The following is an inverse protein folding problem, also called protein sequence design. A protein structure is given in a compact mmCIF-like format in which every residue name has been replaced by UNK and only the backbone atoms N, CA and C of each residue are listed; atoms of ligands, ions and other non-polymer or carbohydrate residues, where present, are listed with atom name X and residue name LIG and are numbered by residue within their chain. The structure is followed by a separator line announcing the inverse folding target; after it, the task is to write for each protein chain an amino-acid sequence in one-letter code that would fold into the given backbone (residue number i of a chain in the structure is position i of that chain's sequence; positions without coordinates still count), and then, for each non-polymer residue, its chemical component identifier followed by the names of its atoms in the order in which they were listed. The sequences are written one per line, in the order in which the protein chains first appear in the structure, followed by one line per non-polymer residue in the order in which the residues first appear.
data_IF_655429195551
#
_entry.id   IF_655429195551
#
_cell.length_a   1.000
_cell.length_b   1.000
_cell.length_c   1.000
_cell.angle_alpha   90.00
_cell.angle_beta   90.00
_cell.angle_gamma   90.00
#
_symmetry.space_group_name_H-M   'P 1'
#
loop_
_entity.id
_entity.type
_entity.pdbx_description
1 polymer ?
#
# COMPACT_ATOMS: atom_id res chain seq x y z
N UNK A 1 -65.42 -12.61 -37.49
CA UNK A 1 -64.85 -11.55 -37.53
C UNK A 1 -63.92 -11.87 -36.06
N UNK A 2 -63.44 -11.92 -36.94
CA UNK A 2 -61.93 -12.74 -35.98
C UNK A 2 -61.42 -11.95 -34.66
N UNK A 3 -61.53 -12.48 -33.63
CA UNK A 3 -60.68 -12.41 -32.17
C UNK A 3 -59.63 -12.07 -32.12
N UNK A 4 -58.60 -11.77 -31.75
CA UNK A 4 -56.95 -12.22 -31.82
C UNK A 4 -57.15 -12.77 -30.16
N UNK A 5 -56.46 -13.96 -30.11
CA UNK A 5 -56.13 -14.02 -28.70
C UNK A 5 -54.87 -13.72 -28.51
N UNK A 6 -54.50 -12.92 -27.43
CA UNK A 6 -52.91 -12.50 -27.03
C UNK A 6 -52.40 -13.06 -25.57
N UNK A 7 -51.82 -14.05 -25.95
CA UNK A 7 -51.07 -14.72 -24.97
C UNK A 7 -50.10 -13.87 -24.47
N UNK A 8 -50.50 -14.11 -22.95
CA UNK A 8 -49.86 -13.40 -21.77
C UNK A 8 -49.10 -14.08 -21.48
N UNK A 9 -47.53 -13.54 -21.75
CA UNK A 9 -45.98 -14.31 -21.61
C UNK A 9 -45.60 -14.49 -20.17
N UNK A 10 -46.11 -15.08 -19.07
CA UNK A 10 -45.38 -15.05 -18.16
C UNK A 10 -43.80 -14.99 -17.51
N UNK A 11 -43.58 -14.14 -17.27
CA UNK A 11 -42.00 -13.51 -17.04
C UNK A 11 -42.30 -14.32 -15.76
N UNK A 12 -40.90 -15.61 -15.64
CA UNK A 12 -40.91 -15.63 -14.15
C UNK A 12 -39.22 -15.03 -13.59
N UNK A 13 -39.56 -13.87 -13.12
CA UNK A 13 -38.36 -13.31 -12.52
C UNK A 13 -37.71 -14.09 -11.06
N UNK A 14 -36.72 -14.94 -12.01
CA UNK A 14 -35.60 -15.28 -11.06
C UNK A 14 -34.94 -14.29 -10.55
N UNK A 15 -35.15 -13.90 -9.23
CA UNK A 15 -34.70 -12.56 -8.76
C UNK A 15 -33.23 -13.61 -7.48
N UNK A 16 -32.16 -13.42 -8.85
CA UNK A 16 -31.25 -14.23 -7.98
C UNK A 16 -30.29 -12.73 -7.74
N UNK A 17 -30.49 -12.23 -6.39
CA UNK A 17 -29.67 -11.78 -5.39
C UNK A 17 -28.05 -11.86 -5.61
N UNK A 18 -27.71 -10.71 -6.74
CA UNK A 18 -26.32 -10.88 -7.08
C UNK A 18 -25.80 -10.19 -5.27
N UNK A 19 -25.45 -10.35 -4.35
CA UNK A 19 -24.67 -10.12 -3.09
C UNK A 19 -23.42 -9.66 -3.77
N UNK A 20 -23.44 -8.78 -4.09
CA UNK A 20 -22.05 -7.82 -4.46
C UNK A 20 -21.83 -7.15 -2.96
N UNK A 21 -20.63 -8.60 -2.68
CA UNK A 21 -19.84 -7.99 -1.77
C UNK A 21 -19.16 -6.82 -1.81
N UNK A 22 -19.39 -5.43 -1.58
CA UNK A 22 -19.36 -4.14 -1.71
C UNK A 22 -17.88 -4.10 -0.91
N UNK A 23 -16.41 -4.23 -1.54
CA UNK A 23 -15.24 -4.33 -1.05
C UNK A 23 -15.02 -2.79 -0.13
N UNK A 24 -15.05 -2.99 0.80
CA UNK A 24 -14.58 -1.47 2.08
C UNK A 24 -14.05 -0.42 0.77
N UNK A 25 -14.51 0.42 0.22
CA UNK A 25 -13.27 1.32 -0.23
C UNK A 25 -12.29 2.07 1.15
N UNK A 26 -11.17 2.13 0.34
CA UNK A 26 -10.27 2.55 1.21
C UNK A 26 -10.49 3.75 1.39
N UNK A 27 -10.25 4.41 2.35
CA UNK A 27 -10.50 5.95 2.90
C UNK A 27 -9.69 6.54 4.05
N UNK A 28 -9.17 7.77 3.47
CA UNK A 28 -8.36 8.71 4.62
C UNK A 28 -8.84 9.91 4.56
N UNK A 29 -9.15 11.06 5.71
CA UNK A 29 -9.43 11.66 6.17
C UNK A 29 -8.10 12.27 6.49
N UNK A 30 -7.33 13.61 5.98
CA UNK A 30 -6.57 14.27 6.10
C UNK A 30 -7.19 15.99 7.15
N UNK A 31 -5.89 16.04 8.25
CA UNK A 31 -6.66 17.32 8.52
C UNK A 31 -5.50 18.53 8.91
N UNK A 32 -5.45 19.38 9.11
CA UNK A 32 -4.67 20.54 8.57
C UNK A 32 -3.59 20.86 10.26
N UNK A 33 -4.53 20.49 11.29
CA UNK A 33 -4.00 20.25 12.70
C UNK A 33 -3.86 19.42 13.16
N UNK A 34 -3.05 19.05 14.60
CA UNK A 34 -3.17 18.20 14.99
C UNK A 34 -4.86 17.60 15.97
N UNK A 35 -4.56 16.77 16.21
CA UNK A 35 -6.08 16.08 17.22
C UNK A 35 -7.23 16.44 16.38
N UNK A 36 -7.54 16.12 14.62
CA UNK A 36 -8.24 16.21 13.92
C UNK A 36 -8.98 17.57 13.79
N UNK A 37 -8.19 18.24 13.70
CA UNK A 37 -8.94 20.20 14.04
C UNK A 37 -8.28 20.60 12.59
N UNK A 38 -8.88 21.51 12.59
CA UNK A 38 -8.64 22.80 11.10
C UNK A 38 -9.99 21.81 9.63
N UNK A 39 -9.11 22.39 8.85
CA UNK A 39 -9.69 21.91 7.37
C UNK A 39 -9.57 20.48 7.46
N UNK A 40 -10.02 19.83 6.54
CA UNK A 40 -10.24 18.68 6.13
C UNK A 40 -10.33 18.37 4.62
N UNK A 41 -9.49 17.06 4.15
CA UNK A 41 -9.80 16.43 2.81
C UNK A 41 -9.83 15.13 2.79
N UNK A 42 -10.97 14.68 2.48
CA UNK A 42 -10.91 13.23 2.36
C UNK A 42 -10.16 12.82 0.86
N UNK A 43 -9.67 11.73 1.02
CA UNK A 43 -9.20 10.93 -0.21
C UNK A 43 -9.37 9.31 -0.34
N UNK A 44 -9.98 8.99 -1.50
CA UNK A 44 -10.52 7.63 -1.75
C UNK A 44 -9.47 7.18 -2.65
N UNK A 45 -8.61 7.60 -3.25
CA UNK A 45 -7.40 7.03 -4.37
C UNK A 45 -6.05 7.89 -4.10
N UNK A 46 -5.13 7.18 -5.12
CA UNK A 46 -4.04 8.09 -5.74
C UNK A 46 -4.24 9.74 -5.09
N UNK A 47 -3.45 10.43 -4.60
CA UNK A 47 -3.31 11.72 -4.42
C UNK A 47 -2.11 12.58 -5.00
N UNK A 48 -1.60 12.77 -5.86
CA UNK A 48 0.10 13.32 -5.94
C UNK A 48 0.55 14.12 -5.56
N UNK A 49 -0.75 15.44 -5.16
CA UNK A 49 -0.30 16.86 -4.80
C UNK A 49 -1.57 17.25 -4.01
N UNK A 50 -1.08 17.41 -2.53
CA UNK A 50 -2.13 17.34 -1.65
C UNK A 50 -2.32 19.24 -1.30
N UNK A 51 -1.22 19.75 -1.81
CA UNK A 51 -1.10 21.10 -1.35
C UNK A 51 -1.98 21.96 -1.71
N UNK A 52 -2.93 21.68 -2.73
CA UNK A 52 -4.00 21.71 -3.71
C UNK A 52 -5.60 22.38 -2.83
N UNK A 53 -5.13 21.33 -1.92
CA UNK A 53 -6.67 20.67 -0.84
C UNK A 53 -6.07 21.26 0.53
N UNK A 54 -5.40 21.18 1.19
CA UNK A 54 -4.75 21.21 2.43
C UNK A 54 -3.10 22.51 2.45
N UNK A 55 -3.09 23.13 3.20
CA UNK A 55 -2.09 24.31 3.33
C UNK A 55 -0.87 23.63 4.17
N UNK A 56 -1.16 22.46 5.19
CA UNK A 56 -0.57 22.29 5.93
C UNK A 56 -1.33 20.61 6.45
N UNK A 57 -0.42 19.97 6.66
CA UNK A 57 -1.03 18.27 7.52
C UNK A 57 -0.36 17.67 8.55
N UNK A 58 -1.10 17.87 10.09
CA UNK A 58 -0.36 17.42 11.01
C UNK A 58 -1.23 15.92 11.40
N UNK A 59 -2.56 15.56 11.35
CA UNK A 59 -3.49 14.71 11.69
C UNK A 59 -4.07 13.84 10.64
N UNK A 60 -4.54 12.40 10.73
CA UNK A 60 -5.30 11.68 9.89
C UNK A 60 -6.06 10.59 10.44
N UNK A 61 -6.88 10.58 9.92
CA UNK A 61 -7.91 9.13 10.11
C UNK A 61 -8.04 7.96 8.99
N UNK A 62 -7.23 7.07 9.22
CA UNK A 62 -7.53 5.82 8.31
C UNK A 62 -8.71 4.82 8.24
N UNK A 63 -10.12 5.11 8.18
CA UNK A 63 -11.03 4.33 7.96
C UNK A 63 -11.26 2.63 7.68
N UNK A 64 -10.77 2.77 6.53
CA UNK A 64 -10.43 1.55 5.86
C UNK A 64 -9.39 1.59 4.86
N UNK A 65 -8.52 0.57 4.85
CA UNK A 65 -7.27 0.48 3.73
C UNK A 65 -5.79 0.71 4.48
N UNK A 66 -5.07 0.75 3.50
CA UNK A 66 -3.29 0.57 3.65
C UNK A 66 -3.27 1.94 2.85
N UNK A 67 -2.09 2.71 3.45
CA UNK A 67 -1.56 3.65 2.34
C UNK A 67 -0.08 4.23 2.34
N UNK A 68 0.66 4.44 1.63
CA UNK A 68 1.56 5.34 1.90
C UNK A 68 1.96 6.24 1.46
N UNK A 69 2.41 7.33 2.57
CA UNK A 69 2.83 8.91 2.74
C UNK A 69 3.77 8.95 2.07
N UNK A 70 3.84 10.56 1.53
CA UNK A 70 5.28 10.56 0.76
C UNK A 70 5.37 12.54 1.29
N UNK A 71 6.35 12.94 1.77
CA UNK A 71 6.48 14.31 2.68
C UNK A 71 7.17 15.04 1.38
N UNK A 72 6.39 14.92 -0.02
CA UNK A 72 6.55 15.90 -1.06
C UNK A 72 5.43 15.07 -2.37
N UNK A 73 5.53 16.11 -3.29
CA UNK A 73 4.60 15.64 -4.05
C UNK A 73 4.95 14.75 -5.47
N UNK A 74 4.15 14.16 -5.86
CA UNK A 74 4.66 13.10 -6.94
C UNK A 74 5.05 12.13 -6.73
N UNK A 75 4.84 11.54 -5.01
CA UNK A 75 5.33 10.20 -4.62
C UNK A 75 6.70 10.76 -3.99
N UNK A 76 7.03 11.41 -4.32
CA UNK A 76 8.73 11.66 -3.75
C UNK A 76 9.12 11.92 -2.48
N UNK A 77 10.40 12.03 -1.81
CA UNK A 77 10.60 12.12 -0.70
C UNK A 77 10.89 11.10 -0.11
N UNK A 78 10.92 10.94 1.17
CA UNK A 78 10.80 10.30 2.19
C UNK A 78 9.14 9.27 2.14
N UNK A 79 9.28 8.12 2.64
CA UNK A 79 7.72 7.42 2.69
C UNK A 79 7.82 6.92 3.99
N UNK A 80 6.30 6.73 3.99
CA UNK A 80 6.04 6.56 5.37
C UNK A 80 4.50 5.50 5.41
N UNK A 81 4.31 4.42 5.86
CA UNK A 81 3.57 3.09 6.22
C UNK A 81 2.68 3.49 7.37
N UNK A 82 1.42 4.08 6.56
CA UNK A 82 -0.04 3.42 7.35
C UNK A 82 -1.05 2.85 6.92
N UNK A 83 -1.42 2.02 8.17
CA UNK A 83 -2.39 1.18 8.07
C UNK A 83 -4.12 2.14 9.01
N UNK A 84 -5.06 1.05 8.96
CA UNK A 84 -6.43 1.69 9.54
C UNK A 84 -6.03 1.90 11.06
N UNK A 85 -6.83 2.78 11.42
CA UNK A 85 -6.79 4.31 12.11
C UNK A 85 -6.08 5.59 12.21
N UNK A 86 -6.18 5.77 13.93
CA UNK A 86 -6.24 7.62 13.89
C UNK A 86 -4.98 7.97 14.54
N UNK A 87 -4.50 8.91 13.81
CA UNK A 87 -2.75 9.20 13.66
C UNK A 87 -3.49 10.77 14.36
N UNK A 88 -3.41 10.95 15.67
CA UNK A 88 -3.49 12.69 15.70
C UNK A 88 -2.53 13.38 16.00
N UNK A 89 -1.24 13.01 15.67
CA UNK A 89 0.17 13.82 15.59
C UNK A 89 0.83 13.04 14.95
N UNK A 90 0.67 12.69 13.57
CA UNK A 90 1.53 11.82 12.78
C UNK A 90 3.19 11.91 12.67
N UNK A 91 3.31 13.49 12.19
CA UNK A 91 4.98 13.94 12.31
C UNK A 91 5.75 13.63 14.16
N UNK A 92 5.33 13.31 14.92
CA UNK A 92 5.52 13.14 16.07
C UNK A 92 5.67 11.70 16.29
N UNK A 93 4.90 11.17 15.90
CA UNK A 93 4.54 9.50 16.27
C UNK A 93 5.58 9.07 15.03
N UNK A 94 6.14 9.38 14.14
CA UNK A 94 7.18 8.83 13.21
C UNK A 94 8.47 9.38 12.73
N UNK A 95 8.40 10.98 13.86
CA UNK A 95 9.30 11.72 14.16
C UNK A 95 9.77 12.11 12.53
N UNK A 96 9.08 12.38 11.70
CA UNK A 96 8.50 13.12 10.43
C UNK A 96 9.15 14.67 10.90
N UNK A 97 10.05 15.29 10.01
CA UNK A 97 10.52 16.54 10.10
C UNK A 97 9.66 17.62 8.98
N UNK A 98 8.67 16.96 8.13
CA UNK A 98 7.64 17.86 7.30
C UNK A 98 6.44 16.76 6.75
N UNK A 99 5.56 18.04 6.57
CA UNK A 99 4.20 17.70 6.40
C UNK A 99 3.77 16.50 5.06
N UNK A 100 2.78 15.44 4.96
CA UNK A 100 2.25 14.90 3.77
C UNK A 100 2.01 15.78 3.21
N UNK A 101 2.74 15.37 1.78
CA UNK A 101 2.58 16.07 0.53
C UNK A 101 1.94 15.23 -0.71
N UNK A 102 1.87 14.13 -0.44
CA UNK A 102 1.31 12.93 -1.58
C UNK A 102 0.75 11.52 -1.00
N UNK A 103 -0.19 10.65 -1.21
CA UNK A 103 -0.36 9.38 -0.91
C UNK A 103 -0.72 8.79 -2.46
N UNK A 104 0.03 7.70 -1.54
CA UNK A 104 -1.03 6.26 -2.46
C UNK A 104 -1.59 5.52 -1.76
N UNK A 105 -2.76 4.98 -2.30
CA UNK A 105 -3.34 3.86 -1.73
C UNK A 105 -2.75 2.52 -2.24
N UNK A 106 -2.64 1.63 -1.20
CA UNK A 106 -2.33 0.37 -1.30
C UNK A 106 -3.63 -0.73 -1.52
N UNK A 107 -3.53 -1.56 -3.02
CA UNK A 107 -4.66 -1.92 -2.80
C UNK A 107 -4.86 -3.30 -2.12
N UNK A 108 -5.74 -3.98 -1.54
CA UNK A 108 -5.66 -5.11 -0.58
C UNK A 108 -5.37 -6.23 -1.51
N UNK A 109 -4.79 -6.94 -0.93
CA UNK A 109 -4.18 -8.24 -1.94
C UNK A 109 -4.97 -9.60 -0.63
N UNK A 110 -5.62 -10.07 -1.92
CA UNK A 110 -5.78 -11.24 -1.10
C UNK A 110 -5.53 -13.02 -1.86
N UNK A 111 -4.94 -14.00 -1.08
CA UNK A 111 -3.99 -14.69 -1.61
C UNK A 111 -2.91 -15.28 -1.31
N UNK A 112 -2.08 -15.90 -1.87
CA UNK A 112 -0.49 -16.18 -1.63
C UNK A 112 0.58 -14.88 -1.58
N UNK A 113 1.73 -14.22 -0.98
CA UNK A 113 2.73 -13.74 -1.54
C UNK A 113 3.66 -14.34 -1.85
N UNK A 114 4.18 -13.80 -3.17
CA UNK A 114 5.22 -14.78 -3.52
C UNK A 114 6.27 -13.59 -4.14
N UNK A 115 7.38 -13.37 -3.42
CA UNK A 115 8.92 -12.61 -4.03
C UNK A 115 9.85 -13.27 -4.28
N UNK A 116 10.60 -13.23 -5.44
CA UNK A 116 11.99 -13.18 -5.43
C UNK A 116 13.08 -12.57 -4.93
N UNK A 117 13.82 -12.77 -4.16
CA UNK A 117 15.60 -11.65 -3.88
C UNK A 117 16.48 -12.33 -4.44
N UNK A 118 16.86 -11.30 -4.93
CA UNK A 118 18.72 -11.34 -5.30
C UNK A 118 19.87 -10.61 -4.98
N UNK A 119 20.74 -11.85 -5.03
CA UNK A 119 21.72 -11.08 -3.96
C UNK A 119 22.86 -9.53 -5.19
N UNK A 120 22.38 -9.63 -5.96
CA UNK A 120 23.23 -8.71 -6.87
C UNK A 120 22.12 -7.82 -7.93
N UNK A 121 22.51 -6.88 -8.49
CA UNK A 121 21.82 -6.14 -9.51
C UNK A 121 20.97 -7.25 -10.67
N UNK A 122 19.81 -6.45 -11.27
CA UNK A 122 19.90 -7.62 -12.83
C UNK A 122 19.58 -8.75 -12.46
N UNK A 123 18.67 -9.15 -11.17
CA UNK A 123 18.42 -10.86 -11.33
C UNK A 123 19.64 -11.78 -10.78
N UNK A 124 21.12 -10.99 -10.58
CA UNK A 124 22.11 -11.78 -10.68
C UNK A 124 22.66 -12.63 -8.98
N UNK A 125 23.47 -13.20 -8.98
CA UNK A 125 23.72 -13.90 -7.61
C UNK A 125 22.81 -15.50 -7.29
N UNK A 126 23.16 -15.31 -5.58
CA UNK A 126 22.21 -16.03 -4.67
C UNK A 126 20.84 -15.74 -5.27
N UNK A 127 19.52 -16.59 -5.34
CA UNK A 127 18.29 -16.07 -5.22
C UNK A 127 17.58 -16.99 -4.29
N UNK A 128 16.71 -16.57 -3.88
CA UNK A 128 15.62 -16.51 -3.14
C UNK A 128 14.39 -16.35 -3.16
N UNK A 129 13.51 -17.64 -2.85
CA UNK A 129 12.19 -17.09 -3.16
C UNK A 129 11.47 -17.25 -1.73
N UNK A 130 10.79 -16.28 -1.53
CA UNK A 130 9.93 -15.92 -0.14
C UNK A 130 8.41 -15.95 -0.63
N UNK A 131 7.92 -16.14 0.84
CA UNK A 131 6.20 -16.47 0.85
C UNK A 131 5.75 -15.50 2.59
N UNK A 132 6.76 -15.45 3.19
CA UNK A 132 6.33 -15.13 4.27
C UNK A 132 7.65 -13.87 4.60
N UNK A 133 7.10 -13.41 5.88
CA UNK A 133 8.03 -12.52 6.65
C UNK A 133 9.33 -12.84 6.44
N UNK A 134 10.45 -12.38 6.27
CA UNK A 134 11.91 -12.07 6.89
C UNK A 134 12.45 -11.34 7.52
N UNK A 135 12.72 -11.06 8.60
CA UNK A 135 13.27 -10.21 10.06
C UNK A 135 14.76 -10.17 9.56
N UNK A 136 15.42 -11.08 8.64
CA UNK A 136 17.04 -11.11 8.83
C UNK A 136 17.19 -11.86 7.23
N UNK A 137 17.34 -11.72 6.56
CA UNK A 137 18.25 -12.22 5.32
C UNK A 137 19.61 -12.99 5.36
N UNK A 138 20.42 -12.31 5.99
CA UNK A 138 21.59 -12.38 6.19
C UNK A 138 21.80 -13.90 7.71
N UNK A 139 20.64 -13.88 8.13
CA UNK A 139 20.44 -15.14 9.36
C UNK A 139 19.53 -16.46 8.44
N UNK A 140 18.69 -16.02 7.59
CA UNK A 140 17.57 -16.96 6.80
C UNK A 140 18.26 -17.87 5.91
N UNK A 141 18.89 -16.59 5.01
CA UNK A 141 19.15 -17.17 3.62
C UNK A 141 20.75 -17.19 3.40
N UNK A 142 21.72 -16.77 4.34
CA UNK A 142 22.81 -16.27 4.19
C UNK A 142 23.17 -15.21 3.38
N UNK A 143 22.72 -14.40 3.07
CA UNK A 143 22.48 -13.30 2.17
C UNK A 143 22.83 -12.02 2.59
N UNK A 144 24.04 -11.79 2.73
CA UNK A 144 24.68 -10.43 3.09
C UNK A 144 23.91 -9.00 2.50
N UNK A 145 23.11 -8.85 1.37
CA UNK A 145 22.65 -8.22 0.92
C UNK A 145 21.43 -8.43 -0.24
N UNK A 146 20.23 -8.08 -0.13
CA UNK A 146 19.49 -7.90 -1.61
C UNK A 146 19.36 -6.56 -2.59
N UNK A 147 19.94 -6.98 -3.75
CA UNK A 147 19.76 -5.78 -4.56
C UNK A 147 19.05 -5.65 -5.91
N UNK A 148 18.24 -6.62 -6.42
CA UNK A 148 17.31 -6.81 -6.95
C UNK A 148 16.04 -7.80 -7.27
N UNK A 149 15.30 -7.44 -6.74
CA UNK A 149 13.83 -8.52 -6.67
C UNK A 149 13.14 -8.40 -7.79
N UNK A 150 11.91 -9.42 -7.61
CA UNK A 150 10.72 -9.70 -8.23
C UNK A 150 9.44 -10.41 -7.28
N UNK A 151 8.82 -8.80 -7.48
CA UNK A 151 7.44 -9.22 -6.75
C UNK A 151 6.62 -9.65 -7.46
N UNK A 152 6.05 -11.26 -7.03
CA UNK A 152 4.90 -11.97 -8.11
C UNK A 152 3.60 -11.93 -7.71
N UNK A 153 3.55 -11.50 -6.46
CA UNK A 153 2.13 -12.23 -5.83
C UNK A 153 2.39 -10.88 -4.56
N UNK A 154 1.31 -10.29 -4.12
CA UNK A 154 1.15 -9.16 -3.11
C UNK A 154 2.02 -8.11 -3.10
N UNK A 155 1.23 -7.34 -1.86
CA UNK A 155 2.31 -6.28 -2.07
C UNK A 155 3.47 -6.04 -0.37
N UNK A 156 4.53 -5.88 -0.73
CA UNK A 156 5.76 -5.95 0.20
C UNK A 156 5.77 -4.45 0.49
N UNK A 157 6.70 -4.36 2.18
CA UNK A 157 7.43 -3.67 2.80
C UNK A 157 9.14 -3.90 3.11
N UNK A 158 10.05 -3.45 2.24
CA UNK A 158 10.97 -3.66 2.87
C UNK A 158 12.17 -2.72 3.33
N UNK A 159 12.98 -3.36 4.29
CA UNK A 159 13.66 -2.03 5.04
C UNK A 159 15.32 -2.01 4.69
N UNK A 160 15.82 -1.45 5.05
CA UNK A 160 17.26 -1.18 4.91
C UNK A 160 17.78 -1.79 5.94
N UNK A 161 17.42 -2.06 6.80
CA UNK A 161 17.88 -2.82 8.26
C UNK A 161 17.33 -4.16 8.74
N UNK A 162 17.86 -5.31 9.52
CA UNK A 162 17.15 -6.35 9.94
C UNK A 162 16.29 -5.84 11.11
N UNK A 163 14.96 -6.24 10.95
CA UNK A 163 14.16 -6.35 12.22
C UNK A 163 13.38 -5.13 11.91
N UNK A 164 12.79 -5.17 10.94
CA UNK A 164 12.01 -4.11 9.40
C UNK A 164 12.87 -2.97 10.24
N UNK A 165 13.59 -2.53 10.32
CA UNK A 165 13.55 -1.22 10.86
C UNK A 165 14.81 -0.28 9.52
N UNK A 166 15.29 1.08 9.99
CA UNK A 166 15.67 1.90 9.26
C UNK A 166 14.99 2.40 8.20
N UNK A 167 15.42 3.07 6.93
CA UNK A 167 14.11 3.37 6.09
C UNK A 167 13.55 2.00 5.50
N UNK A 168 12.44 2.79 4.98
CA UNK A 168 11.24 1.56 4.37
C UNK A 168 10.67 1.86 2.91
N UNK A 169 10.84 1.13 2.17
CA UNK A 169 10.30 1.13 0.50
C UNK A 169 9.00 0.36 0.25
N UNK A 170 8.11 0.67 0.02
CA UNK A 170 6.93 0.00 -0.36
C UNK A 170 7.01 -0.31 -1.53
N UNK A 171 6.82 -2.15 -2.45
CA UNK A 171 7.10 -2.66 -3.44
C UNK A 171 5.73 -3.04 -3.47
N UNK A 172 5.43 -2.72 -4.85
CA UNK A 172 3.79 -3.80 -5.77
C UNK A 172 4.87 -4.63 -6.86
N UNK A 173 3.48 -5.94 -7.22
CA UNK A 173 4.01 -6.51 -7.92
C UNK A 173 4.66 -6.23 -8.97
N UNK A 174 6.12 -6.93 -9.91
CA UNK A 174 6.75 -6.05 -10.58
C UNK A 174 7.95 -6.69 -10.90
N UNK A 175 8.93 -5.95 -11.54
CA UNK A 175 10.41 -6.33 -11.17
C UNK A 175 11.35 -5.45 -11.34
N UNK A 176 12.06 -5.46 -10.28
CA UNK A 176 13.31 -4.41 -9.83
C UNK A 176 14.60 -4.57 -9.77
N UNK A 177 15.18 -4.03 -11.00
CA UNK A 177 16.24 -4.97 -11.45
C UNK A 177 17.39 -4.50 -11.29
N UNK A 178 17.28 -3.13 -10.31
CA UNK A 178 17.89 -2.32 -8.94
C UNK A 178 17.38 -1.60 -7.85
N UNK A 179 18.01 -0.72 -6.97
CA UNK A 179 17.57 0.03 -6.43
C UNK A 179 18.00 1.94 -6.18
N UNK A 180 18.49 2.13 -7.73
CA UNK A 180 19.07 3.10 -7.48
C UNK A 180 18.12 3.90 -7.49
N UNK A 181 17.15 4.09 -7.95
CA UNK A 181 15.87 4.78 -7.70
C UNK A 181 15.50 4.75 -6.22
N UNK A 182 15.99 3.98 -4.58
CA UNK A 182 15.78 4.00 -3.78
C UNK A 182 16.74 4.61 -3.02
N UNK A 183 17.98 5.44 -3.21
CA UNK A 183 18.86 5.81 -2.93
C UNK A 183 19.91 4.81 -3.34
N UNK A 184 20.15 3.79 -3.84
CA UNK A 184 20.99 2.61 -3.87
C UNK A 184 20.95 1.71 -2.51
N UNK A 185 19.72 1.97 -1.44
CA UNK A 185 19.73 1.15 -0.73
C UNK A 185 19.83 -0.75 -0.34
N UNK A 186 20.71 -1.02 0.04
CA UNK A 186 20.42 -2.45 0.45
C UNK A 186 19.57 -3.09 1.46
N UNK A 187 18.90 -3.71 1.26
CA UNK A 187 17.21 -4.30 2.12
C UNK A 187 18.15 -5.54 2.60
N UNK A 188 17.96 -5.58 3.97
CA UNK A 188 18.11 -6.85 5.00
C UNK A 188 16.58 -7.36 5.30
N UNK A 189 15.80 -6.95 5.62
CA UNK A 189 14.32 -7.46 5.68
C UNK A 189 12.98 -6.96 5.21
N UNK A 190 12.04 -7.88 4.90
CA UNK A 190 10.70 -7.78 4.56
C UNK A 190 9.45 -8.23 5.19
N UNK A 191 8.43 -7.39 4.85
CA UNK A 191 7.43 -7.87 5.10
C UNK A 191 6.26 -7.39 4.25
N UNK A 192 5.64 -8.93 4.51
CA UNK A 192 4.54 -8.27 3.61
C UNK A 192 3.11 -7.35 3.68
N UNK A 193 2.13 -6.60 3.05
CA UNK A 193 1.32 -6.15 3.75
C UNK A 193 -0.34 -6.86 3.81
N UNK A 194 -0.55 -7.36 5.35
CA UNK A 194 -1.56 -8.50 5.16
C UNK A 194 -3.14 -7.67 4.66
N UNK A 195 -3.79 -8.45 4.57
CA UNK A 195 -5.24 -8.19 4.40
C UNK A 195 -5.95 -8.16 5.65
N UNK A 196 -5.33 -8.39 6.78
CA UNK A 196 -5.86 -8.08 7.91
C UNK A 196 -5.48 -6.58 8.62
N UNK A 197 -4.69 -6.21 8.03
CA UNK A 197 -4.40 -4.55 8.04
C UNK A 197 -5.64 -3.46 7.80
N UNK A 198 -5.99 -4.22 7.17
CA UNK A 198 -6.90 -2.93 6.28
C UNK A 198 -8.48 -2.23 7.19
#
# INVERSE_FOLDING_TARGET
MQGLNCAVCQCTSTNTAITTTMGRVSTIIFYEDRNFQGRSYECMSDCADMTSYLSRCHSCRIENGCFMMYDRPNYMGNQYFFKRGEYADYMSMFGMSDCIRSCRMIPMHRGSYRMRIYERENFMGQMYEMMDDCDNIMDRYRMSQCQSCHVMDGHWLMYEQPHYRGRMWYLRPGEYRNFSNFGGMRFMSMRRIMDSWY
#
